data_IF_152208446729
#
_entry.id   IF_152208446729
#
_cell.length_a   1.000
_cell.length_b   1.000
_cell.length_c   1.000
_cell.angle_alpha   90.00
_cell.angle_beta   90.00
_cell.angle_gamma   90.00
#
_symmetry.space_group_name_H-M   'P 1'
#
loop_
_entity.id
_entity.type
_entity.pdbx_description
1 polymer ?
#
# COMPACT_ATOMS: atom_id res chain seq x y z
N UNK A 1 -6.22 11.60 -6.17
CA UNK A 1 -6.53 11.62 -4.42
C UNK A 1 -6.60 13.08 -3.71
N UNK A 2 -5.23 13.72 -3.68
CA UNK A 2 -5.24 14.84 -2.81
C UNK A 2 -6.32 15.85 -3.00
N UNK A 3 -6.78 16.46 -4.18
CA UNK A 3 -8.11 17.16 -4.00
C UNK A 3 -9.11 16.40 -3.89
N UNK A 4 -9.68 15.11 -3.82
CA UNK A 4 -10.31 14.88 -3.09
C UNK A 4 -10.71 14.85 -1.49
N UNK A 5 -9.25 14.91 -1.01
CA UNK A 5 -8.90 14.97 0.32
C UNK A 5 -9.10 16.53 1.24
N UNK A 6 -8.97 17.27 0.13
CA UNK A 6 -9.13 18.54 0.69
C UNK A 6 -10.48 18.89 1.24
N UNK A 7 -11.48 18.64 0.29
CA UNK A 7 -13.11 18.71 1.24
C UNK A 7 -13.06 17.64 2.44
N UNK A 8 -12.47 17.08 2.61
CA UNK A 8 -12.58 15.81 3.94
C UNK A 8 -11.49 16.45 4.97
N UNK A 9 -10.65 17.27 4.66
CA UNK A 9 -10.01 17.86 5.61
C UNK A 9 -10.77 19.11 6.32
N UNK A 10 -11.78 20.50 5.14
CA UNK A 10 -12.36 21.01 5.63
C UNK A 10 -13.43 20.52 6.89
N UNK A 11 -13.80 19.53 6.15
CA UNK A 11 -15.14 18.62 7.03
C UNK A 11 -14.87 18.27 8.38
N UNK A 12 -13.90 17.67 7.97
CA UNK A 12 -13.48 17.07 9.63
C UNK A 12 -13.03 18.07 10.65
N UNK A 13 -12.05 18.83 9.78
CA UNK A 13 -11.99 20.83 10.55
C UNK A 13 -13.20 21.33 11.42
N UNK A 14 -14.30 21.31 10.54
CA UNK A 14 -15.57 22.04 10.46
C UNK A 14 -16.31 20.84 12.03
N UNK A 15 -15.92 19.76 11.96
CA UNK A 15 -17.04 18.78 12.50
C UNK A 15 -16.39 18.75 14.12
N UNK A 16 -14.80 18.65 14.30
CA UNK A 16 -13.47 18.79 15.45
C UNK A 16 -13.83 20.16 16.19
N UNK A 17 -13.98 21.20 15.20
CA UNK A 17 -14.17 22.63 16.05
C UNK A 17 -15.46 22.67 16.26
N UNK A 18 -16.69 22.55 16.06
CA UNK A 18 -17.42 22.62 16.93
C UNK A 18 -17.53 21.40 18.52
N UNK A 19 -16.94 20.77 18.86
CA UNK A 19 -17.23 19.67 19.77
C UNK A 19 -15.66 19.91 21.28
N UNK A 20 -14.76 20.31 20.52
CA UNK A 20 -13.87 20.17 21.14
C UNK A 20 -12.91 21.93 20.88
N UNK A 21 -13.12 22.58 22.23
CA UNK A 21 -12.03 23.92 22.01
C UNK A 21 -10.61 23.60 21.62
N UNK A 22 -10.20 21.93 22.22
CA UNK A 22 -8.93 22.14 21.83
C UNK A 22 -8.48 21.15 20.58
N UNK A 23 -9.34 21.51 19.52
CA UNK A 23 -8.89 21.20 18.39
C UNK A 23 -8.13 22.36 17.39
N UNK A 24 -8.72 23.58 18.00
CA UNK A 24 -8.24 24.77 17.31
C UNK A 24 -7.02 25.35 17.36
N UNK A 25 -6.42 24.34 18.34
CA UNK A 25 -5.35 24.45 18.55
C UNK A 25 -3.98 24.55 17.41
N UNK A 26 -3.31 26.24 16.60
CA UNK A 26 -2.53 25.52 15.94
C UNK A 26 -1.47 25.19 16.13
N UNK A 27 -1.14 24.11 15.02
CA UNK A 27 0.05 23.15 14.56
C UNK A 27 1.07 23.85 15.18
N UNK A 28 1.80 23.15 16.20
CA UNK A 28 3.08 23.82 16.33
C UNK A 28 4.12 23.76 15.27
N UNK A 29 5.19 24.46 15.16
CA UNK A 29 5.99 24.69 14.07
C UNK A 29 6.90 23.55 13.93
N UNK A 30 6.75 22.74 14.78
CA UNK A 30 7.66 21.40 14.84
C UNK A 30 6.69 19.95 14.28
N UNK A 31 5.16 20.05 14.63
CA UNK A 31 4.21 19.17 13.92
C UNK A 31 4.11 19.56 12.51
N UNK A 32 4.16 20.80 12.09
CA UNK A 32 3.79 21.25 10.95
C UNK A 32 5.20 20.69 10.00
N UNK A 33 6.12 20.67 10.71
CA UNK A 33 7.29 20.27 9.77
C UNK A 33 7.63 18.96 9.97
N UNK A 34 7.27 17.65 10.41
CA UNK A 34 7.15 16.71 10.60
C UNK A 34 5.99 15.77 9.71
N UNK A 35 5.10 16.58 9.40
CA UNK A 35 3.69 16.08 8.60
C UNK A 35 4.11 16.51 7.52
N UNK A 36 4.93 18.09 7.14
CA UNK A 36 5.65 18.35 5.43
C UNK A 36 6.74 16.91 5.02
N UNK A 37 7.45 16.63 6.18
CA UNK A 37 8.70 15.80 5.35
C UNK A 37 7.98 14.33 5.57
N UNK A 38 7.15 13.98 6.47
CA UNK A 38 6.68 12.64 6.23
C UNK A 38 5.70 12.95 5.57
N UNK A 39 4.56 13.66 4.74
CA UNK A 39 3.95 13.29 3.52
C UNK A 39 5.16 13.14 2.01
N UNK A 40 5.92 14.32 1.86
CA UNK A 40 7.12 14.55 1.30
C UNK A 40 7.48 13.20 0.77
N UNK A 41 8.28 12.10 2.13
CA UNK A 41 8.69 11.27 2.23
C UNK A 41 7.52 9.84 1.72
N UNK A 42 6.67 9.71 2.02
CA UNK A 42 5.73 8.78 1.66
C UNK A 42 5.11 9.41 -0.01
N UNK A 43 4.83 10.36 -0.44
CA UNK A 43 4.97 10.64 -1.76
C UNK A 43 5.77 10.53 -2.30
N UNK A 44 7.57 10.50 -2.19
CA UNK A 44 8.03 10.24 -3.29
C UNK A 44 8.90 8.75 -3.29
N UNK A 45 8.62 8.01 -2.06
CA UNK A 45 7.92 6.15 -1.88
C UNK A 45 7.78 5.97 -3.09
N UNK A 46 6.12 6.28 -2.79
CA UNK A 46 4.73 6.01 -3.21
C UNK A 46 5.19 6.32 -4.96
N UNK A 47 5.69 7.67 -5.48
CA UNK A 47 5.72 7.60 -7.21
C UNK A 47 6.85 6.50 -7.21
N UNK A 48 7.85 6.29 -6.90
CA UNK A 48 8.80 5.20 -7.05
C UNK A 48 7.91 4.13 -7.31
N UNK A 49 7.54 3.31 -6.28
CA UNK A 49 7.13 2.06 -6.32
C UNK A 49 5.70 2.48 -7.05
N UNK A 50 5.18 3.09 -7.79
CA UNK A 50 3.87 2.70 -8.38
C UNK A 50 4.17 2.79 -10.04
N UNK A 51 5.33 3.67 -10.06
CA UNK A 51 5.97 3.68 -11.76
C UNK A 51 6.67 2.32 -11.77
N UNK A 52 7.62 2.06 -11.00
CA UNK A 52 8.77 0.95 -10.90
C UNK A 52 7.24 -0.59 -10.83
N UNK A 53 6.51 -0.50 -10.73
CA UNK A 53 5.32 -1.61 -10.60
C UNK A 53 4.59 -1.11 -12.28
N UNK A 54 4.64 -0.43 -12.61
CA UNK A 54 3.39 -0.10 -13.75
C UNK A 54 4.67 -0.27 -14.92
N UNK A 55 5.76 -0.52 -14.78
CA UNK A 55 6.88 -0.79 -16.09
C UNK A 55 7.15 -2.10 -15.79
N UNK A 56 7.01 -2.65 -14.47
CA UNK A 56 7.34 -3.76 -14.51
C UNK A 56 6.24 -4.75 -14.49
N UNK A 57 5.23 -4.65 -14.39
CA UNK A 57 3.86 -5.38 -15.23
C UNK A 57 3.88 -5.39 -16.78
N UNK A 58 4.56 -4.19 -17.58
CA UNK A 58 4.73 -4.34 -18.66
C UNK A 58 5.56 -5.35 -19.25
N UNK A 59 6.41 -6.15 -18.35
CA UNK A 59 7.23 -7.21 -18.85
C UNK A 59 6.99 -8.28 -17.82
N UNK A 60 6.15 -8.65 -17.31
CA UNK A 60 5.94 -9.73 -16.77
C UNK A 60 4.06 -10.17 -16.37
N UNK A 61 3.90 -11.24 -16.73
CA UNK A 61 2.11 -11.47 -15.74
C UNK A 61 1.98 -10.86 -14.60
N UNK A 62 0.32 -10.45 -14.30
CA UNK A 62 0.09 -9.84 -13.53
C UNK A 62 -0.23 -10.77 -12.40
N UNK A 63 -0.37 -11.81 -12.62
CA UNK A 63 0.04 -12.83 -11.69
C UNK A 63 1.19 -12.85 -10.97
N UNK A 64 2.21 -12.93 -11.61
CA UNK A 64 3.16 -12.98 -11.04
C UNK A 64 3.97 -11.63 -10.75
N UNK A 65 3.39 -10.68 -11.17
CA UNK A 65 4.03 -9.16 -10.81
C UNK A 65 3.25 -9.18 -9.36
N UNK A 66 2.08 -9.40 -8.84
CA UNK A 66 1.45 -9.28 -7.78
C UNK A 66 1.42 -10.36 -6.91
N UNK A 67 2.65 -11.53 -6.99
CA UNK A 67 3.27 -12.18 -6.08
C UNK A 67 4.61 -11.66 -5.42
N UNK A 68 5.75 -10.49 -6.54
CA UNK A 68 6.89 -10.48 -6.45
C UNK A 68 6.75 -8.99 -5.26
N UNK A 69 5.93 -8.15 -6.11
CA UNK A 69 5.35 -6.84 -5.41
C UNK A 69 4.74 -7.13 -3.79
N UNK A 70 4.48 -8.31 -3.54
CA UNK A 70 3.50 -8.92 -2.27
C UNK A 70 4.68 -9.25 -1.58
N UNK A 71 6.23 -9.10 -2.54
CA UNK A 71 7.21 -10.23 -1.07
C UNK A 71 7.56 -8.86 -0.08
N UNK A 72 7.14 -7.70 -0.40
CA UNK A 72 7.39 -6.76 0.60
C UNK A 72 6.82 -7.57 2.66
N UNK A 73 5.93 -8.41 2.24
CA UNK A 73 5.41 -9.14 3.63
C UNK A 73 6.60 -9.22 4.27
N UNK A 74 7.75 -9.94 3.40
CA UNK A 74 8.97 -10.64 3.45
C UNK A 74 9.86 -9.55 4.22
N UNK A 75 10.14 -8.19 3.11
CA UNK A 75 11.39 -7.18 2.95
C UNK A 75 10.89 -6.24 4.38
N UNK A 76 9.40 -6.05 4.84
CA UNK A 76 9.42 -5.18 5.67
C UNK A 76 9.74 -5.72 7.23
N UNK A 77 9.94 -7.01 7.62
CA UNK A 77 10.12 -7.33 9.09
C UNK A 77 11.92 -7.14 8.82
N UNK A 78 12.07 -7.72 7.71
CA UNK A 78 13.99 -7.86 7.62
C UNK A 78 14.49 -6.31 7.47
N UNK A 79 13.85 -5.40 6.78
CA UNK A 79 14.19 -4.25 6.79
C UNK A 79 13.53 -3.23 8.31
N UNK A 80 12.42 -3.57 8.84
CA UNK A 80 11.84 -3.59 10.67
C UNK A 80 13.24 -3.91 11.46
N UNK A 81 14.06 -5.23 11.27
CA UNK A 81 15.11 -5.63 12.51
C UNK A 81 16.76 -4.66 12.31
N UNK A 82 16.28 -3.97 11.07
CA UNK A 82 18.12 -3.29 10.80
C UNK A 82 17.31 -1.90 11.14
N UNK A 83 15.92 -1.10 11.43
CA UNK A 83 15.31 0.11 12.00
C UNK A 83 15.28 -0.43 13.86
N UNK A 84 15.94 -1.28 14.53
CA UNK A 84 15.52 -2.34 16.02
C UNK A 84 14.16 -2.70 16.07
N UNK A 85 13.17 -3.17 14.86
CA UNK A 85 12.52 -3.69 15.52
C UNK A 85 12.14 -5.06 15.90
N UNK A 86 11.44 -5.32 16.55
CA UNK A 86 11.97 -7.08 17.23
C UNK A 86 10.46 -7.80 16.79
N UNK A 87 10.92 -8.79 15.95
CA UNK A 87 9.77 -9.62 15.18
C UNK A 87 10.09 -11.06 16.11
N UNK A 88 8.63 -11.10 16.24
CA UNK A 88 8.57 -12.58 17.18
C UNK A 88 8.54 -13.73 16.23
N UNK A 89 9.30 -14.83 16.69
CA UNK A 89 9.52 -16.69 15.73
C UNK A 89 7.80 -16.57 14.69
N UNK A 90 7.02 -16.08 15.92
CA UNK A 90 5.38 -16.40 15.19
C UNK A 90 5.31 -15.81 14.05
N UNK A 91 5.39 -14.72 14.23
CA UNK A 91 5.83 -12.87 13.26
C UNK A 91 6.15 -14.39 11.70
N UNK A 92 7.21 -14.86 11.67
CA UNK A 92 8.23 -15.44 10.91
C UNK A 92 7.35 -16.58 10.63
N UNK A 93 6.52 -17.23 11.16
CA UNK A 93 6.00 -18.58 11.19
C UNK A 93 4.62 -17.89 10.02
N UNK A 94 3.85 -16.71 10.36
CA UNK A 94 2.92 -16.30 9.73
C UNK A 94 3.50 -15.67 7.81
N UNK A 95 4.41 -14.87 8.12
CA UNK A 95 4.76 -14.59 6.82
C UNK A 95 5.55 -16.11 6.24
N UNK A 96 6.14 -17.06 6.45
CA UNK A 96 6.04 -18.10 5.55
C UNK A 96 4.71 -18.82 4.79
N UNK A 97 3.95 -18.72 5.71
CA UNK A 97 2.48 -19.11 5.31
C UNK A 97 1.87 -18.73 4.28
N UNK A 98 2.04 -16.93 4.62
CA UNK A 98 1.57 -15.99 3.82
C UNK A 98 2.63 -16.22 2.70
N UNK A 99 3.93 -16.01 2.41
CA UNK A 99 4.71 -16.58 0.98
C UNK A 99 4.21 -17.97 0.23
N UNK A 100 3.56 -18.52 1.21
CA UNK A 100 3.10 -20.03 0.47
C UNK A 100 1.97 -19.74 -0.11
N UNK A 101 1.10 -18.89 0.83
CA UNK A 101 -0.59 -18.36 0.25
C UNK A 101 -0.34 -17.98 -1.18
N UNK A 102 0.64 -16.96 -0.81
CA UNK A 102 0.65 -15.91 -2.10
C UNK A 102 1.15 -16.45 -3.01
N UNK A 103 1.93 -17.68 -3.36
CA UNK A 103 2.20 -18.92 -4.15
C UNK A 103 1.20 -19.06 -5.24
N UNK A 104 0.37 -19.85 -4.04
CA UNK A 104 -0.80 -20.57 -4.79
C UNK A 104 -1.79 -19.39 -5.39
N UNK A 105 -1.64 -18.62 -4.99
CA UNK A 105 -2.79 -16.96 -5.56
C UNK A 105 -2.37 -16.87 -6.58
N UNK A 106 -1.10 -16.44 -6.98
CA UNK A 106 -0.76 -15.76 -7.95
C UNK A 106 0.39 -16.42 -8.92
N UNK A 107 0.95 -17.52 -8.67
CA UNK A 107 1.43 -18.09 -9.55
C UNK A 107 1.18 -19.49 -10.16
N UNK A 108 -0.03 -18.97 -11.17
CA UNK A 108 -0.70 -20.01 -11.96
C UNK A 108 -0.21 -20.83 -13.24
N UNK A 109 0.68 -20.22 -13.65
CA UNK A 109 1.68 -20.32 -14.74
C UNK A 109 2.29 -21.58 -14.43
N UNK A 110 2.86 -22.82 -15.19
CA UNK A 110 4.18 -23.60 -15.15
C UNK A 110 5.01 -22.52 -15.73
N UNK A 111 6.41 -22.07 -14.97
CA UNK A 111 7.80 -22.18 -15.40
C UNK A 111 7.97 -20.79 -14.56
N UNK A 112 9.12 -20.62 -13.90
CA UNK A 112 9.95 -19.78 -13.31
C UNK A 112 11.22 -19.20 -14.34
N UNK A 113 10.70 -18.34 -15.40
CA UNK A 113 11.83 -17.61 -16.59
C UNK A 113 11.44 -16.08 -15.50
N UNK A 114 12.75 -15.61 -14.98
CA UNK A 114 13.08 -14.28 -14.90
C UNK A 114 13.25 -13.16 -16.09
N UNK A 115 11.99 -12.49 -15.96
CA UNK A 115 12.12 -11.49 -16.92
C UNK A 115 12.58 -10.09 -16.17
N UNK A 116 12.89 -9.55 -16.88
CA UNK A 116 13.21 -7.68 -16.99
C UNK A 116 12.47 -7.11 -15.80
N UNK A 117 11.04 -7.21 -16.05
CA UNK A 117 10.12 -6.74 -15.62
C UNK A 117 10.31 -7.24 -14.22
N UNK A 118 10.51 -8.72 -13.78
CA UNK A 118 10.48 -9.02 -12.25
C UNK A 118 11.92 -8.38 -11.52
N UNK A 119 12.52 -8.04 -12.26
CA UNK A 119 13.98 -7.04 -11.25
C UNK A 119 12.93 -5.58 -11.04
N UNK A 120 12.38 -5.42 -11.91
CA UNK A 120 11.52 -3.71 -11.53
C UNK A 120 10.45 -4.28 -10.40
N UNK A 121 9.59 -5.21 -10.50
CA UNK A 121 9.05 -5.72 -9.13
C UNK A 121 10.03 -6.22 -8.18
N UNK A 122 10.57 -6.59 -8.12
CA UNK A 122 11.33 -6.26 -6.99
C UNK A 122 11.79 -5.26 -6.10
N UNK A 123 12.26 -4.73 -6.64
CA UNK A 123 12.49 -2.83 -6.25
C UNK A 123 11.43 -2.29 -6.05
N UNK A 124 10.50 -2.48 -6.69
CA UNK A 124 9.06 -1.62 -6.20
C UNK A 124 8.59 -2.92 -4.52
N UNK A 125 8.67 -3.49 -4.67
CA UNK A 125 8.38 -4.54 -3.13
C UNK A 125 9.37 -3.59 -2.37
N UNK A 126 10.47 -3.21 -2.40
CA UNK A 126 11.78 -3.00 -1.39
C UNK A 126 10.88 -1.55 -1.49
N UNK A 127 10.45 -0.79 -2.17
CA UNK A 127 9.97 0.92 -2.38
C UNK A 127 8.49 0.75 -1.33
N UNK A 128 7.80 0.12 -2.34
CA UNK A 128 6.78 -0.44 -1.02
C UNK A 128 7.00 -1.18 1.07
N UNK A 129 8.04 -1.42 0.91
CA UNK A 129 8.71 -1.86 2.31
C UNK A 129 9.06 -0.58 3.12
N UNK A 130 9.71 0.41 2.42
CA UNK A 130 10.17 1.65 2.85
C UNK A 130 9.15 2.48 3.06
N UNK A 131 8.02 2.61 2.10
CA UNK A 131 7.17 3.71 2.53
C UNK A 131 5.59 2.90 3.47
N UNK A 132 5.68 1.61 4.00
CA UNK A 132 5.24 0.85 4.92
C UNK A 132 6.06 1.42 6.26
N UNK A 133 6.85 1.05 6.22
CA UNK A 133 8.44 1.89 7.78
C UNK A 133 8.13 3.10 7.60
N UNK A 134 8.07 3.86 6.83
CA UNK A 134 8.13 5.77 6.76
C UNK A 134 6.78 6.29 7.18
N UNK A 135 5.54 5.35 6.73
CA UNK A 135 4.13 5.38 7.20
C UNK A 135 3.86 5.10 8.78
N UNK A 136 4.48 3.90 9.43
CA UNK A 136 4.56 3.31 10.69
C UNK A 136 5.33 4.42 11.65
N UNK A 137 6.58 5.39 11.26
CA UNK A 137 7.34 6.40 11.34
C UNK A 137 6.36 7.85 11.91
N UNK A 138 5.99 8.09 10.81
CA UNK A 138 5.44 9.36 10.68
C UNK A 138 3.83 9.45 11.27
N UNK A 139 3.06 8.20 11.22
CA UNK A 139 1.64 8.56 11.35
C UNK A 139 0.69 8.68 12.64
N UNK A 140 1.96 8.33 14.16
CA UNK A 140 1.52 8.44 15.48
C UNK A 140 2.02 10.31 15.48
N UNK A 141 2.44 10.22 14.93
CA UNK A 141 3.21 11.99 15.17
C UNK A 141 2.59 13.09 14.01
N UNK A 142 1.55 12.66 13.17
CA UNK A 142 0.95 13.77 12.18
C UNK A 142 -0.13 13.26 12.25
N UNK A 143 -0.88 13.89 11.22
CA UNK A 143 -2.80 13.87 11.30
C UNK A 143 -2.80 12.71 10.19
N UNK A 144 -2.76 11.64 10.12
CA UNK A 144 -3.21 10.24 8.61
C UNK A 144 -3.84 11.30 7.60
N UNK A 145 -4.84 11.85 7.45
CA UNK A 145 -5.20 12.72 6.42
C UNK A 145 -4.30 13.26 5.80
N UNK A 146 -4.27 14.29 6.45
CA UNK A 146 -3.12 15.34 5.68
C UNK A 146 -1.80 14.76 5.42
N UNK A 147 -1.45 13.89 6.15
CA UNK A 147 -0.07 13.32 5.65
C UNK A 147 -0.70 12.73 4.24
N UNK A 148 -1.70 12.17 3.97
CA UNK A 148 -2.30 11.13 2.83
C UNK A 148 -2.29 12.41 1.99
N UNK A 149 -3.00 13.32 2.40
CA UNK A 149 -3.23 14.50 1.22
C UNK A 149 -1.76 15.22 0.88
N UNK A 150 -0.93 15.61 1.67
CA UNK A 150 0.46 15.83 0.87
C UNK A 150 1.57 14.83 0.21
N UNK A 151 1.08 13.48 0.73
CA UNK A 151 1.76 11.99 -0.47
C UNK A 151 0.91 12.04 -1.52
N UNK A 152 -0.33 12.72 -1.70
CA UNK A 152 -1.04 12.32 -3.21
C UNK A 152 -0.31 13.74 -3.89
N UNK A 153 -0.20 15.14 -3.09
CA UNK A 153 0.05 15.86 -4.43
C UNK A 153 1.58 15.81 -4.60
N UNK A 154 2.70 15.31 -3.68
CA UNK A 154 3.64 14.77 -3.94
C UNK A 154 3.56 13.90 -5.21
N UNK A 155 3.39 12.72 -4.67
CA UNK A 155 3.31 11.54 -6.04
C UNK A 155 3.00 12.38 -7.45
N UNK A 156 2.02 13.11 -7.38
CA UNK A 156 1.20 13.35 -8.40
C UNK A 156 1.77 14.39 -9.51
N UNK A 157 2.79 15.19 -8.19
CA UNK A 157 3.24 16.72 -8.98
C UNK A 157 4.49 15.55 -9.78
N UNK A 158 5.36 14.66 -8.88
CA UNK A 158 6.44 14.51 -9.36
C UNK A 158 6.19 13.54 -10.37
N UNK A 159 5.25 12.16 -10.34
CA UNK A 159 4.33 11.45 -11.78
C UNK A 159 4.30 12.68 -13.13
N UNK A 160 3.74 13.73 -12.45
CA UNK A 160 3.32 14.38 -13.91
C UNK A 160 4.57 15.15 -14.10
N UNK A 161 5.51 15.54 -13.58
CA UNK A 161 6.91 16.37 -13.80
C UNK A 161 7.19 15.39 -15.25
N UNK A 162 7.61 13.75 -14.69
CA UNK A 162 7.91 12.46 -15.24
C UNK A 162 7.07 12.24 -17.05
N UNK A 163 6.05 12.29 -16.36
CA UNK A 163 4.74 12.38 -17.53
C UNK A 163 5.17 13.50 -18.96
N UNK A 164 5.32 14.73 -18.39
CA UNK A 164 5.82 15.82 -19.45
C UNK A 164 6.97 15.57 -19.86
N UNK A 165 8.00 15.08 -19.23
CA UNK A 165 9.67 14.71 -19.77
C UNK A 165 9.77 13.66 -20.30
N UNK A 166 8.76 12.47 -20.19
CA UNK A 166 9.26 11.13 -21.38
C UNK A 166 8.09 11.00 -22.04
N UNK A 167 7.42 11.76 -22.03
CA UNK A 167 5.41 11.03 -22.94
C UNK A 167 5.05 12.16 -23.66
N UNK A 168 4.13 11.76 -24.52
CA UNK A 168 3.55 12.46 -25.48
C UNK A 168 1.85 12.45 -24.93
N UNK A 169 1.13 12.93 -23.58
CA UNK A 169 -0.13 12.82 -23.07
C UNK A 169 -0.98 13.62 -24.43
N UNK A 170 -1.76 12.30 -24.86
CA UNK A 170 -2.85 12.66 -25.87
C UNK A 170 -4.16 13.07 -25.13
N UNK A 171 -4.70 14.03 -24.97
CA UNK A 171 -5.72 14.74 -23.96
C UNK A 171 -7.22 14.02 -24.34
N UNK A 172 -7.35 13.46 -25.68
CA UNK A 172 -8.07 12.81 -26.00
C UNK A 172 -8.13 10.80 -25.17
N UNK A 173 -6.95 10.68 -25.25
CA UNK A 173 -6.85 9.40 -24.07
C UNK A 173 -7.19 9.45 -23.43
N UNK A 174 -6.49 10.67 -22.55
CA UNK A 174 -6.81 10.56 -20.69
C UNK A 174 -8.45 11.11 -20.67
N UNK A 175 -9.21 11.71 -21.53
CA UNK A 175 -10.76 11.90 -21.45
C UNK A 175 -11.43 10.42 -21.56
N UNK A 176 -11.20 9.68 -22.55
CA UNK A 176 -11.57 8.54 -22.53
C UNK A 176 -11.35 7.56 -21.80
N UNK A 177 -10.10 7.38 -20.78
CA UNK A 177 -10.28 6.90 -19.81
C UNK A 177 -10.96 7.15 -18.47
N UNK A 178 -11.47 8.68 -18.44
CA UNK A 178 -11.99 8.74 -17.53
C UNK A 178 -12.37 8.14 -16.08
N UNK A 179 -13.06 7.23 -16.70
CA UNK A 179 -13.85 6.69 -15.64
C UNK A 179 -12.73 5.46 -14.70
N UNK A 180 -11.79 5.19 -15.06
CA UNK A 180 -10.67 4.35 -14.57
C UNK A 180 -9.66 4.84 -13.66
N UNK A 181 -9.56 6.38 -14.09
CA UNK A 181 -8.51 7.42 -13.66
C UNK A 181 -9.77 8.14 -12.35
N UNK A 182 -10.78 8.75 -12.57
CA UNK A 182 -11.37 8.93 -11.55
C UNK A 182 -11.65 7.62 -9.99
N UNK A 183 -12.17 6.36 -10.28
CA UNK A 183 -12.19 5.44 -10.31
C UNK A 183 -10.55 5.07 -8.84
N UNK A 184 -9.38 5.23 -9.33
CA UNK A 184 -8.37 5.13 -8.97
C UNK A 184 -7.83 6.32 -8.18
N UNK A 185 -8.39 7.66 -8.44
CA UNK A 185 -8.48 9.00 -7.87
C UNK A 185 -8.74 9.37 -6.64
N UNK A 186 -10.45 8.52 -6.83
CA UNK A 186 -11.29 8.51 -5.46
C UNK A 186 -11.17 7.44 -4.70
N UNK A 187 -11.56 6.48 -5.06
CA UNK A 187 -11.28 5.01 -4.18
C UNK A 187 -10.04 4.15 -3.90
N UNK A 188 -9.20 4.33 -4.71
CA UNK A 188 -7.69 3.75 -4.56
C UNK A 188 -6.78 4.74 -3.76
N UNK A 189 -6.70 6.08 -4.46
CA UNK A 189 -5.48 7.29 -3.60
C UNK A 189 -6.37 7.67 -2.57
N UNK A 190 -8.39 8.35 -3.07
CA UNK A 190 -8.48 8.82 -1.79
C UNK A 190 -8.70 8.12 -0.61
N UNK A 191 -9.29 6.83 -0.88
CA UNK A 191 -9.92 6.12 0.17
C UNK A 191 -8.91 5.43 0.66
N UNK A 192 -8.47 4.08 0.30
CA UNK A 192 -8.03 3.12 0.55
C UNK A 192 -6.87 3.49 1.15
N UNK A 193 -5.67 4.42 0.38
CA UNK A 193 -4.32 4.87 1.04
C UNK A 193 -4.43 6.10 2.15
N UNK A 194 -5.51 6.67 2.83
CA UNK A 194 -6.08 7.26 3.40
C UNK A 194 -6.27 6.30 4.40
N UNK A 195 -7.01 5.33 4.85
CA UNK A 195 -7.43 4.37 5.17
C UNK A 195 -6.35 3.56 5.55
N UNK A 196 -5.30 3.29 4.74
CA UNK A 196 -3.87 2.49 4.67
C UNK A 196 -2.98 3.04 6.11
N UNK A 197 -2.80 4.41 5.61
CA UNK A 197 -2.42 5.29 6.78
C UNK A 197 -2.57 5.46 8.22
N UNK A 198 -4.25 5.96 8.38
CA UNK A 198 -4.92 6.00 9.58
C UNK A 198 -4.71 4.36 10.40
N UNK A 199 -4.71 3.39 9.66
CA UNK A 199 -4.90 1.76 10.20
C UNK A 199 -3.58 1.53 10.68
N UNK A 200 -2.48 2.16 9.97
CA UNK A 200 -1.31 1.62 10.62
C UNK A 200 -0.57 2.49 11.85
N UNK A 201 -1.63 3.46 12.35
CA UNK A 201 -1.37 3.97 13.36
C UNK A 201 -0.84 3.28 14.92
N UNK A 202 0.43 3.22 14.82
CA UNK A 202 0.36 2.31 15.98
C UNK A 202 0.16 0.85 16.22
N UNK A 203 0.22 0.41 15.08
CA UNK A 203 0.41 -1.19 14.38
C UNK A 203 2.12 -1.73 13.72
N UNK A 204 2.09 -2.69 14.34
CA UNK A 204 3.53 -3.11 13.99
C UNK A 204 3.06 -3.07 12.24
N UNK A 205 4.72 -2.73 12.07
CA UNK A 205 4.71 -2.98 10.23
C UNK A 205 4.27 -3.99 10.06
N UNK A 206 5.29 -5.13 10.32
CA UNK A 206 5.01 -6.18 9.62
C UNK A 206 3.32 -6.90 9.89
N UNK A 207 2.44 -6.70 10.63
CA UNK A 207 1.69 -7.02 11.29
C UNK A 207 0.48 -6.16 9.74
N UNK A 208 0.83 -5.19 9.61
CA UNK A 208 0.49 -4.47 8.41
C UNK A 208 0.59 -4.76 6.85
N UNK A 209 1.77 -5.10 6.83
CA UNK A 209 2.12 -5.54 5.55
C UNK A 209 1.39 -6.81 5.10
N UNK A 210 1.22 -7.78 6.26
CA UNK A 210 0.36 -8.61 6.05
C UNK A 210 -1.02 -8.52 5.63
N UNK A 211 -1.52 -8.07 6.41
CA UNK A 211 -3.06 -7.65 6.38
C UNK A 211 -2.97 -6.91 4.82
N UNK A 212 -2.31 -5.94 4.48
CA UNK A 212 -2.11 -5.36 2.93
C UNK A 212 -2.23 -6.51 2.04
N UNK A 213 -0.85 -7.50 2.29
CA UNK A 213 -0.98 -8.56 1.55
C UNK A 213 -2.45 -9.45 1.15
N UNK A 214 -3.48 -9.27 1.86
CA UNK A 214 -5.32 -9.61 1.60
C UNK A 214 -5.64 -9.12 0.53
N UNK A 215 -5.06 -7.99 -0.47
CA UNK A 215 -5.30 -7.24 -1.31
C UNK A 215 -5.80 -8.51 -3.00
N UNK A 216 -4.43 -9.44 -2.43
CA UNK A 216 -4.29 -10.61 -3.37
C UNK A 216 -5.50 -11.02 -3.39
N UNK A 217 -6.18 -11.75 -2.15
CA UNK A 217 -7.04 -12.88 -1.88
C UNK A 217 -8.35 -12.08 -2.02
N UNK A 218 -8.28 -10.73 -1.73
CA UNK A 218 -9.88 -9.65 -2.54
C UNK A 218 -9.53 -9.32 -3.55
N UNK A 219 -8.99 -9.94 -4.60
CA UNK A 219 -8.83 -9.71 -5.73
C UNK A 219 -9.09 -10.87 -6.89
N UNK A 220 -9.05 -11.78 -5.86
CA UNK A 220 -9.39 -13.02 -6.56
C UNK A 220 -11.39 -13.45 -6.16
N UNK A 221 -11.17 -13.06 -5.30
CA UNK A 221 -12.83 -12.92 -4.47
C UNK A 221 -13.73 -12.10 -5.29
N UNK A 222 -12.91 -10.67 -5.55
CA UNK A 222 -13.96 -9.74 -6.32
C UNK A 222 -13.31 -10.54 -7.86
N UNK A 223 -12.45 -11.17 -8.66
CA UNK A 223 -12.68 -12.12 -9.80
C UNK A 223 -13.66 -12.83 -10.02
N UNK A 224 -13.65 -13.97 -8.98
CA UNK A 224 -14.94 -14.94 -8.98
C UNK A 224 -16.37 -14.17 -9.17
N UNK A 225 -16.43 -13.06 -8.10
CA UNK A 225 -18.18 -12.28 -7.94
C UNK A 225 -18.48 -12.04 -9.37
N UNK A 226 -17.60 -10.56 -9.54
CA UNK A 226 -18.00 -9.63 -10.71
C UNK A 226 -17.25 -10.16 -11.77
N UNK A 227 -16.82 -11.13 -12.10
CA UNK A 227 -15.93 -10.83 -13.48
C UNK A 227 -16.24 -12.73 -13.93
N UNK A 228 -17.24 -13.22 -12.96
CA UNK A 228 -17.57 -15.14 -12.97
C UNK A 228 -16.57 -16.23 -13.63
N UNK A 229 -15.18 -15.41 -12.73
CA UNK A 229 -14.25 -16.21 -13.17
C UNK A 229 -14.25 -17.80 -12.21
N UNK A 230 -13.86 -18.69 -13.03
CA UNK A 230 -13.84 -19.87 -12.14
C UNK A 230 -12.48 -20.01 -10.84
N UNK A 231 -13.05 -20.16 -9.54
CA UNK A 231 -11.80 -20.23 -8.57
C UNK A 231 -11.44 -21.89 -8.98
N UNK A 232 -10.12 -21.72 -9.15
CA UNK A 232 -9.75 -23.07 -9.02
C UNK A 232 -9.22 -23.42 -7.61
N UNK A 233 -8.90 -25.06 -7.19
CA UNK A 233 -8.60 -25.54 -5.53
C UNK A 233 -7.68 -24.67 -5.39
N UNK A 234 -6.53 -24.66 -6.50
CA UNK A 234 -5.22 -23.74 -5.57
C UNK A 234 -5.25 -22.50 -4.99
N UNK A 235 -6.40 -21.67 -5.61
CA UNK A 235 -6.30 -20.21 -5.37
C UNK A 235 -6.91 -20.09 -4.00
N UNK A 236 -8.24 -21.33 -4.04
CA UNK A 236 -8.85 -21.55 -2.81
C UNK A 236 -8.22 -22.01 -1.41
N UNK A 237 -7.36 -22.92 -1.61
CA UNK A 237 -6.03 -23.29 -0.54
C UNK A 237 -5.44 -21.82 -0.76
N UNK A 238 -4.78 -21.22 -1.20
CA UNK A 238 -3.84 -19.64 -1.18
C UNK A 238 -4.89 -19.11 -0.37
N UNK A 239 -6.29 -18.77 -0.66
CA UNK A 239 -6.70 -18.30 0.11
C UNK A 239 -6.76 -18.14 2.00
N UNK A 240 -7.07 -19.55 1.98
CA UNK A 240 -6.78 -20.35 3.14
C UNK A 240 -5.73 -19.87 3.88
N UNK A 241 -4.83 -20.03 3.47
CA UNK A 241 -3.42 -19.63 4.35
C UNK A 241 -3.04 -18.56 4.28
N UNK A 242 -3.64 -17.53 3.74
CA UNK A 242 -3.58 -16.27 3.69
C UNK A 242 -4.18 -15.77 4.86
N UNK A 243 -5.50 -16.17 5.10
CA UNK A 243 -6.53 -16.16 6.01
C UNK A 243 -5.54 -16.11 7.51
N UNK A 244 -4.96 -17.64 6.97
CA UNK A 244 -4.71 -18.57 8.79
C UNK A 244 -3.48 -17.89 8.82
N UNK A 245 -2.66 -17.07 8.46
CA UNK A 245 -1.54 -16.73 8.61
C UNK A 245 -1.77 -14.83 8.97
N UNK A 246 -2.72 -14.37 9.13
CA UNK A 246 -3.13 -13.14 9.84
C UNK A 246 -3.55 -13.44 10.80
N UNK A 247 -4.56 -14.95 11.02
CA UNK A 247 -5.19 -14.88 12.34
C UNK A 247 -3.99 -15.21 13.44
N UNK A 248 -3.31 -16.28 12.76
CA UNK A 248 -2.10 -16.76 13.50
C UNK A 248 -1.18 -15.65 13.95
N UNK A 249 -0.76 -14.74 13.40
CA UNK A 249 0.01 -13.25 13.95
C UNK A 249 -0.97 -12.68 14.74
N UNK A 250 -1.86 -12.68 14.80
CA UNK A 250 -2.83 -11.71 15.89
C UNK A 250 -3.36 -12.16 16.90
N UNK A 251 -3.34 -13.33 17.03
CA UNK A 251 -3.40 -14.12 18.46
C UNK A 251 -2.25 -13.64 19.53
N UNK A 252 -2.86 -13.66 20.38
CA UNK A 252 -2.26 -13.01 21.52
C UNK A 252 -0.89 -13.98 21.91
N UNK A 253 -0.06 -13.45 22.21
CA UNK A 253 1.46 -14.44 22.92
C UNK A 253 0.47 -14.68 24.32
N UNK A 254 0.72 -16.53 24.20
CA UNK A 254 0.84 -17.27 25.48
C UNK A 254 1.67 -16.49 26.26
N UNK A 255 0.98 -15.53 27.34
CA UNK A 255 2.04 -15.23 28.93
C UNK A 255 2.66 -16.79 29.32
N UNK A 256 3.99 -16.56 29.18
CA UNK A 256 4.77 -17.70 29.96
C UNK A 256 5.15 -16.87 31.31
#
# INVERSE_FOLDING_TARGET
>A
GGVVLLPCIALLGKINGKGNTEAAKKMDGKERKTLFIGGIACGVLLCIASNLQQFGIMYTSVGKAGFITAMYIVVVPVLGIFFGKKVSGKVWCGVGIAVAGLYLLCMTESGFSVQKGDFLLMLCALAFSLHILVIDYFSPKADGVKLSCIQFFTCGILSGVGMVLTEKPQLTSILAAWMPILYAGVMSCGVAYTLQIIGQKGMNPTVASLILSLESVVSVIAGFLILHQTLSLRELIGCVLMFAAIILVQLPDRKK
#
